data_IF_207088856077
#
_entry.id   IF_207088856077
#
_cell.length_a   1.000
_cell.length_b   1.000
_cell.length_c   1.000
_cell.angle_alpha   90.00
_cell.angle_beta   90.00
_cell.angle_gamma   90.00
#
_symmetry.space_group_name_H-M   'P 1'
#
loop_
_entity.id
_entity.type
_entity.pdbx_description
1 polymer ?
#
# COMPACT_ATOMS: atom_id res chain seq x y z
N UNK A 1 -13.71 1.12 1.64
CA UNK A 1 -12.52 0.86 2.56
C UNK A 1 -11.84 1.86 3.01
N UNK A 2 -11.26 1.92 4.26
CA UNK A 2 -10.38 2.64 5.00
C UNK A 2 -9.05 1.88 4.73
N UNK A 3 -8.21 3.18 4.16
CA UNK A 3 -6.46 2.43 3.82
C UNK A 3 -5.77 3.61 4.34
N UNK A 4 -4.59 3.34 4.90
CA UNK A 4 -3.40 4.17 4.64
C UNK A 4 -2.80 4.39 3.53
N UNK A 5 -2.29 5.67 3.03
CA UNK A 5 -1.93 5.65 1.67
C UNK A 5 -0.95 6.54 1.72
N UNK A 6 0.60 6.57 1.23
CA UNK A 6 1.44 7.25 0.47
C UNK A 6 1.35 7.87 -0.68
N UNK A 7 0.56 9.49 -0.99
CA UNK A 7 0.80 9.94 -2.25
C UNK A 7 2.20 9.87 -3.42
N UNK A 8 3.33 9.43 -2.52
CA UNK A 8 4.54 10.15 -3.25
C UNK A 8 5.40 9.46 -2.11
N UNK A 9 6.23 9.06 -2.50
CA UNK A 9 7.75 8.57 -1.83
C UNK A 9 8.83 9.81 -1.13
N UNK A 10 8.84 9.41 0.10
CA UNK A 10 9.86 10.57 0.50
C UNK A 10 8.69 11.73 0.61
N UNK A 11 7.71 12.07 0.85
CA UNK A 11 7.01 12.82 1.52
C UNK A 11 7.29 13.41 2.64
N UNK A 12 7.33 15.17 2.75
CA UNK A 12 7.24 15.26 4.30
C UNK A 12 5.46 15.02 5.05
N UNK A 13 4.65 14.82 4.69
CA UNK A 13 3.69 14.88 5.02
C UNK A 13 3.69 12.92 5.29
N UNK A 14 4.56 12.37 5.18
CA UNK A 14 4.40 11.05 5.36
C UNK A 14 2.98 10.01 4.57
N UNK A 15 1.90 9.71 5.22
CA UNK A 15 1.03 8.99 4.62
C UNK A 15 -0.42 9.37 5.46
N UNK A 16 -1.63 9.10 4.58
CA UNK A 16 -2.90 9.33 5.69
C UNK A 16 -3.65 8.05 5.38
N UNK A 17 -4.84 8.58 5.88
CA UNK A 17 -6.00 7.75 6.51
C UNK A 17 -6.75 8.49 4.90
N UNK A 18 -7.27 7.21 4.12
CA UNK A 18 -8.40 8.07 3.48
C UNK A 18 -9.61 6.58 2.74
N UNK A 19 -10.44 6.73 2.18
CA UNK A 19 -11.62 6.04 2.02
C UNK A 19 -11.43 6.03 0.54
N UNK A 20 -11.45 4.48 0.31
CA UNK A 20 -11.17 3.57 -1.05
C UNK A 20 -12.18 2.89 -1.54
N UNK A 21 -12.46 2.97 -2.52
CA UNK A 21 -13.10 1.58 -3.12
C UNK A 21 -12.92 0.43 -2.82
N UNK A 22 -13.48 -0.43 -2.30
CA UNK A 22 -12.67 -1.88 -2.02
C UNK A 22 -12.57 -2.54 -3.32
N UNK A 23 -11.20 -3.48 -3.49
CA UNK A 23 -10.87 -4.02 -4.04
C UNK A 23 -11.77 -4.79 -5.01
N UNK A 24 -11.37 -5.23 -6.43
CA UNK A 24 -11.89 -6.41 -7.36
C UNK A 24 -11.56 -7.47 -7.48
N UNK A 25 -11.87 -8.45 -6.89
CA UNK A 25 -11.50 -9.99 -6.98
C UNK A 25 -11.45 -10.52 -7.86
N UNK A 26 -10.83 -11.34 -8.48
CA UNK A 26 -10.33 -12.25 -10.16
C UNK A 26 -10.86 -13.40 -9.57
N UNK A 27 -10.38 -13.91 -10.48
CA UNK A 27 -10.77 -15.99 -10.60
C UNK A 27 -10.22 -16.32 -9.26
N UNK A 28 -8.67 -15.82 -9.97
CA UNK A 28 -7.73 -16.69 -8.41
C UNK A 28 -6.92 -15.43 -7.32
N UNK A 29 -7.74 -14.55 -6.58
CA UNK A 29 -7.82 -13.59 -5.76
C UNK A 29 -8.78 -14.16 -5.08
N UNK A 30 -8.15 -13.80 -3.47
CA UNK A 30 -8.64 -13.88 -2.29
C UNK A 30 -9.52 -12.64 -1.86
N UNK A 31 -10.51 -12.22 -1.59
CA UNK A 31 -10.46 -10.89 -0.42
C UNK A 31 -11.04 -11.49 0.88
N UNK A 32 -10.09 -10.48 1.73
CA UNK A 32 -9.71 -10.51 3.00
C UNK A 32 -10.12 -9.31 3.71
N UNK A 33 -10.93 -9.40 4.66
CA UNK A 33 -11.03 -8.44 6.04
C UNK A 33 -10.42 -8.30 6.48
N UNK A 34 -8.83 -6.77 6.89
CA UNK A 34 -8.24 -6.64 7.65
C UNK A 34 -8.63 -6.38 8.82
N UNK A 35 -8.33 -7.22 9.73
CA UNK A 35 -9.05 -6.77 11.41
C UNK A 35 -7.58 -6.20 11.97
N UNK A 36 -6.22 -6.29 11.53
CA UNK A 36 -5.14 -6.18 11.69
C UNK A 36 -3.87 -6.44 11.49
N UNK A 37 -2.93 -5.05 11.08
CA UNK A 37 -1.88 -5.68 10.33
C UNK A 37 -0.57 -5.35 11.45
N UNK A 38 0.73 -5.65 10.71
CA UNK A 38 1.78 -5.51 11.44
C UNK A 38 2.39 -4.22 10.44
N UNK A 39 3.24 -3.08 11.68
CA UNK A 39 4.25 -2.47 10.87
C UNK A 39 5.58 -3.31 11.08
N UNK A 40 6.08 -3.00 10.13
CA UNK A 40 7.83 -3.55 10.07
C UNK A 40 8.90 -2.80 9.11
N UNK A 41 10.04 -3.05 9.41
CA UNK A 41 11.17 -1.95 8.65
C UNK A 41 10.70 -1.88 7.18
N UNK A 42 10.42 -2.51 6.55
CA UNK A 42 10.25 -2.80 4.81
C UNK A 42 9.02 -1.92 4.52
N UNK A 43 7.78 -0.95 5.87
CA UNK A 43 6.95 -0.37 5.45
C UNK A 43 7.84 0.63 5.04
N UNK A 44 8.81 1.79 6.26
CA UNK A 44 9.37 2.91 6.62
C UNK A 44 10.61 2.51 5.11
N UNK A 45 10.96 1.74 4.30
CA UNK A 45 11.77 1.84 3.62
C UNK A 45 11.10 1.58 1.96
N UNK A 46 9.72 1.36 1.78
CA UNK A 46 8.70 1.26 1.04
C UNK A 46 8.52 3.05 0.89
N UNK A 47 7.93 3.32 2.03
CA UNK A 47 8.03 5.07 2.53
C UNK A 47 8.93 5.74 1.67
N UNK A 48 10.11 5.64 1.65
CA UNK A 48 11.43 6.05 1.27
C UNK A 48 11.57 5.91 0.07
N UNK A 49 11.26 4.88 -0.84
CA UNK A 49 10.94 4.58 -2.24
C UNK A 49 12.25 4.27 -2.48
N UNK A 50 12.88 3.85 -1.41
CA UNK A 50 14.62 2.51 -1.52
C UNK A 50 14.50 2.02 -2.33
N UNK A 51 13.25 1.05 -2.19
CA UNK A 51 13.02 -0.26 -3.08
C UNK A 51 12.19 0.40 -4.37
N UNK A 52 12.51 1.30 -5.03
CA UNK A 52 11.78 1.39 -6.54
C UNK A 52 12.77 1.17 -7.78
N UNK A 53 14.26 0.95 -7.30
CA UNK A 53 14.71 0.51 -8.60
C UNK A 53 15.33 -1.04 -8.44
N UNK A 54 14.92 -1.60 -7.36
CA UNK A 54 15.22 -3.16 -7.34
C UNK A 54 13.43 -4.03 -6.85
N UNK A 55 12.61 -3.48 -6.57
CA UNK A 55 11.34 -4.17 -6.94
C UNK A 55 10.59 -3.67 -8.15
N UNK A 56 10.58 -4.48 -9.06
CA UNK A 56 9.95 -4.38 -10.10
C UNK A 56 7.94 -4.37 -9.61
N UNK A 57 7.48 -3.50 -8.43
CA UNK A 57 6.22 -3.18 -7.80
C UNK A 57 5.43 -3.00 -9.18
N UNK A 58 4.70 -3.52 -9.88
CA UNK A 58 3.80 -3.10 -10.73
C UNK A 58 3.04 -2.49 -9.60
N UNK A 59 2.50 -0.82 -9.79
CA UNK A 59 1.65 -0.73 -8.93
C UNK A 59 0.04 -0.95 -9.63
N UNK A 60 -0.57 -2.26 -9.46
CA UNK A 60 -1.69 -2.88 -9.59
C UNK A 60 -2.41 -1.88 -8.19
N UNK A 61 -3.09 -0.37 -9.34
CA UNK A 61 -3.75 -0.17 -8.37
C UNK A 61 -5.50 -0.96 -8.83
N UNK A 62 -6.59 -1.26 -7.84
CA UNK A 62 -7.77 -1.90 -8.75
C UNK A 62 -7.90 -2.71 -9.95
#
# INVERSE_FOLDING_TARGET
MKAFIIDKYKSKDGGRIKQIPDPRQRADDVLIEVHAARVNLLDSKIRSGEFKLILPYKHRLF
#
